data_IF_456520127613
#
_entry.id   IF_456520127613
#
_cell.length_a   1.000
_cell.length_b   1.000
_cell.length_c   1.000
_cell.angle_alpha   90.00
_cell.angle_beta   90.00
_cell.angle_gamma   90.00
#
_symmetry.space_group_name_H-M   'P 1'
#
loop_
_entity.id
_entity.type
_entity.pdbx_description
1 polymer ?
#
# COMPACT_ATOMS: atom_id res chain seq x y z
N UNK A 1 -8.76 2.38 1.41
CA UNK A 1 -8.67 2.10 -0.09
C UNK A 1 -8.62 0.62 -0.27
N UNK A 2 -7.13 0.15 0.05
CA UNK A 2 -7.22 -1.58 -0.27
C UNK A 2 -8.03 -2.59 0.43
N UNK A 3 -9.10 -2.01 1.17
CA UNK A 3 -9.69 -2.85 1.89
C UNK A 3 -10.87 -2.25 0.75
N UNK A 4 -10.98 -1.95 0.43
CA UNK A 4 -12.69 -1.32 -0.61
C UNK A 4 -12.03 -2.15 -2.04
N UNK A 5 -10.78 -2.47 -2.40
CA UNK A 5 -10.36 -2.89 -3.15
C UNK A 5 -10.51 -4.08 -3.19
N UNK A 6 -10.12 -4.85 -2.45
CA UNK A 6 -9.92 -6.55 -1.81
C UNK A 6 -11.43 -6.71 -1.85
N UNK A 7 -12.31 -5.57 -1.10
CA UNK A 7 -14.27 -5.92 -1.23
C UNK A 7 -14.42 -6.42 -2.93
N UNK A 8 -13.89 -5.63 -3.37
CA UNK A 8 -14.58 -5.50 -4.97
C UNK A 8 -14.61 -6.76 -5.63
N UNK A 9 -12.87 -7.20 -5.40
CA UNK A 9 -12.48 -8.78 -5.88
C UNK A 9 -13.50 -9.85 -5.11
N UNK A 10 -14.64 -9.84 -5.82
CA UNK A 10 -15.94 -10.88 -5.95
C UNK A 10 -15.24 -12.04 -6.04
N UNK A 11 -14.02 -12.52 -6.65
CA UNK A 11 -13.85 -13.55 -6.72
C UNK A 11 -13.65 -14.50 -5.35
N UNK A 12 -14.10 -15.96 -5.36
CA UNK A 12 -13.70 -16.81 -4.10
C UNK A 12 -12.36 -16.97 -3.54
N UNK A 13 -11.78 -15.77 -3.21
CA UNK A 13 -10.10 -16.15 -2.49
C UNK A 13 -10.66 -16.22 -1.12
N UNK A 14 -9.83 -16.97 -0.63
CA UNK A 14 -9.63 -16.98 0.59
C UNK A 14 -8.75 -15.76 1.10
N UNK A 15 -8.81 -15.74 2.01
CA UNK A 15 -8.27 -14.13 2.87
C UNK A 15 -7.38 -14.36 3.99
N UNK A 16 -6.43 -14.09 4.76
CA UNK A 16 -5.52 -14.08 5.56
C UNK A 16 -5.16 -13.06 6.23
N UNK A 17 -4.58 -12.98 7.66
CA UNK A 17 -4.00 -12.17 8.35
C UNK A 17 -3.18 -12.43 8.98
N UNK A 18 -1.90 -11.80 8.83
CA UNK A 18 -0.21 -11.90 9.82
C UNK A 18 0.00 -10.72 10.05
N UNK A 19 0.14 -10.90 11.11
CA UNK A 19 0.92 -9.51 12.35
C UNK A 19 1.84 -9.99 13.35
N UNK A 20 2.44 -8.90 13.54
CA UNK A 20 3.22 -9.00 15.07
C UNK A 20 2.42 -8.52 15.56
N UNK A 21 2.84 -8.97 17.47
CA UNK A 21 1.99 -8.63 18.21
C UNK A 21 1.33 -7.04 18.41
N UNK A 22 2.47 -6.21 17.99
CA UNK A 22 2.33 -4.95 18.12
C UNK A 22 1.06 -4.29 16.89
N UNK A 23 1.12 -5.44 16.28
CA UNK A 23 0.11 -4.50 15.26
C UNK A 23 -1.23 -5.26 15.58
N UNK A 24 -1.70 -6.55 16.22
CA UNK A 24 -2.84 -6.81 16.85
C UNK A 24 -4.29 -5.74 16.46
N UNK A 25 -3.84 -4.47 17.00
CA UNK A 25 -5.49 -3.95 16.62
C UNK A 25 -5.97 -3.81 15.30
N UNK A 26 -4.74 -3.77 14.13
CA UNK A 26 -4.99 -3.51 12.74
C UNK A 26 -5.70 -5.10 12.24
N UNK A 27 -4.59 -5.91 12.94
CA UNK A 27 -5.20 -7.16 12.31
C UNK A 27 -6.63 -7.67 12.70
N UNK A 28 -7.04 -7.59 14.18
CA UNK A 28 -8.73 -7.59 14.53
C UNK A 28 -9.58 -6.44 13.81
N UNK A 29 -9.18 -5.14 13.53
CA UNK A 29 -10.50 -4.12 12.23
C UNK A 29 -10.20 -5.05 10.83
N UNK A 30 -8.96 -5.74 10.41
CA UNK A 30 -9.26 -6.06 9.29
C UNK A 30 -10.12 -7.57 9.48
N UNK A 31 -9.79 -8.33 10.62
CA UNK A 31 -10.45 -9.64 10.66
C UNK A 31 -12.23 -9.62 11.11
N UNK A 32 -12.98 -7.63 11.53
CA UNK A 32 -13.94 -7.16 11.67
C UNK A 32 -15.06 -7.12 10.36
N UNK A 33 -13.96 -7.17 9.08
CA UNK A 33 -14.23 -6.34 7.78
C UNK A 33 -14.42 -7.28 7.48
N UNK A 34 -13.64 -8.64 7.71
CA UNK A 34 -13.56 -9.99 6.88
C UNK A 34 -13.52 -10.77 7.68
N UNK A 35 -15.02 -11.81 8.13
CA UNK A 35 -14.94 -12.27 9.51
C UNK A 35 -14.56 -13.89 8.93
N UNK A 36 -14.63 -14.11 7.93
CA UNK A 36 -14.06 -15.71 7.27
C UNK A 36 -12.74 -15.82 7.24
N UNK A 37 -11.70 -14.78 7.37
CA UNK A 37 -10.20 -14.72 7.18
C UNK A 37 -9.53 -15.74 8.58
N UNK A 38 -8.50 -15.94 8.14
CA UNK A 38 -7.55 -16.99 9.32
C UNK A 38 -6.68 -15.65 10.00
N UNK A 39 -6.17 -15.64 11.53
CA UNK A 39 -4.98 -14.48 11.22
C UNK A 39 -4.20 -15.70 12.34
N UNK A 40 -2.68 -15.16 11.88
CA UNK A 40 -1.78 -15.81 12.26
C UNK A 40 -0.75 -15.03 12.81
N UNK A 41 -0.11 -15.13 14.18
CA UNK A 41 0.59 -14.24 14.67
C UNK A 41 1.67 -14.40 14.82
N UNK A 42 2.97 -13.28 15.15
CA UNK A 42 4.40 -13.94 15.17
C UNK A 42 4.35 -14.64 16.37
N UNK A 43 5.36 -15.48 17.00
CA UNK A 43 5.71 -16.62 17.70
C UNK A 43 6.10 -15.85 18.91
N UNK A 44 5.92 -16.17 20.63
CA UNK A 44 6.23 -15.76 21.92
C UNK A 44 7.05 -16.73 21.72
N UNK A 45 8.47 -16.71 22.36
CA UNK A 45 9.47 -16.86 23.07
C UNK A 45 9.04 -17.65 24.50
N UNK A 46 10.29 -18.38 25.31
CA UNK A 46 9.59 -19.03 26.22
C UNK A 46 10.19 -17.59 27.78
N UNK A 47 10.48 -16.67 27.22
CA UNK A 47 10.57 -15.31 28.28
C UNK A 47 9.37 -14.56 28.20
N UNK A 48 8.96 -14.26 27.04
CA UNK A 48 7.04 -13.91 26.86
C UNK A 48 7.43 -12.92 25.77
N UNK A 49 8.84 -13.15 25.09
CA UNK A 49 8.89 -11.66 23.81
C UNK A 49 8.28 -12.11 23.04
N UNK A 50 7.96 -11.08 21.98
CA UNK A 50 7.79 -11.10 20.30
C UNK A 50 8.70 -11.78 19.70
N UNK A 51 9.02 -12.90 18.80
CA UNK A 51 10.29 -13.33 18.49
C UNK A 51 9.93 -12.81 16.65
N UNK A 52 9.07 -11.49 16.49
CA UNK A 52 9.00 -10.96 14.88
C UNK A 52 8.83 -12.19 13.53
N UNK A 53 9.11 -13.64 14.58
CA UNK A 53 9.10 -14.70 13.27
C UNK A 53 7.71 -15.33 12.83
N UNK A 54 7.63 -15.68 12.28
CA UNK A 54 6.43 -17.10 11.70
C UNK A 54 6.81 -18.18 11.48
N UNK A 55 6.24 -19.74 11.87
CA UNK A 55 6.61 -21.08 11.49
C UNK A 55 6.22 -20.80 10.27
N UNK A 56 6.99 -21.50 9.22
CA UNK A 56 6.62 -22.38 8.39
C UNK A 56 5.25 -23.21 8.48
N UNK A 57 5.30 -24.44 9.49
CA UNK A 57 4.04 -25.02 9.92
C UNK A 57 3.14 -24.66 10.65
N UNK A 58 3.19 -23.53 10.95
CA UNK A 58 1.54 -22.49 10.87
C UNK A 58 0.53 -22.22 9.78
N UNK A 59 1.16 -22.23 8.38
CA UNK A 59 0.81 -21.90 7.32
C UNK A 59 0.63 -22.98 6.54
N UNK A 60 1.11 -24.49 7.27
CA UNK A 60 0.94 -25.77 6.41
C UNK A 60 -0.16 -26.34 6.02
N UNK A 61 -0.87 -26.63 4.69
CA UNK A 61 -1.74 -26.76 4.33
C UNK A 61 -3.26 -26.01 4.53
N UNK A 62 -2.75 -24.59 4.87
CA UNK A 62 -3.64 -23.34 5.45
C UNK A 62 -4.23 -22.76 3.93
N UNK A 63 -2.85 -22.65 2.84
CA UNK A 63 -3.40 -21.71 1.33
C UNK A 63 -4.05 -23.34 0.38
N UNK A 64 -5.19 -22.90 -0.03
CA UNK A 64 -5.91 -23.22 -1.40
C UNK A 64 -5.55 -23.04 -2.49
N UNK A 65 -6.04 -24.19 -3.23
CA UNK A 65 -5.95 -23.96 -4.80
C UNK A 65 -7.07 -23.04 -5.50
N UNK A 66 -5.91 -21.90 -6.12
CA UNK A 66 -6.37 -20.81 -6.40
C UNK A 66 -5.80 -19.70 -6.16
N UNK A 67 -6.52 -18.36 -5.68
CA UNK A 67 -5.97 -17.39 -5.63
C UNK A 67 -6.75 -17.16 -4.00
N UNK A 68 -5.34 -17.16 -3.29
CA UNK A 68 -5.65 -16.41 -1.43
C UNK A 68 -4.99 -15.08 -1.31
N UNK A 69 -5.55 -14.07 -0.45
CA UNK A 69 -5.16 -12.91 0.13
C UNK A 69 -4.30 -12.85 1.15
N UNK A 70 -3.50 -12.80 1.35
CA UNK A 70 -2.67 -12.19 2.62
C UNK A 70 -2.59 -10.85 2.83
N UNK A 71 -3.16 -10.53 4.24
CA UNK A 71 -2.74 -8.87 5.05
C UNK A 71 -1.60 -9.17 5.56
N UNK A 72 -1.02 -8.47 5.40
CA UNK A 72 0.43 -8.52 6.58
C UNK A 72 0.64 -7.04 7.13
N UNK A 73 0.42 -7.40 8.62
CA UNK A 73 0.74 -6.01 8.88
C UNK A 73 1.75 -5.60 10.35
N UNK A 74 2.66 -5.15 9.93
CA UNK A 74 4.11 -5.07 10.84
C UNK A 74 4.65 -3.65 10.70
N UNK A 75 5.28 -3.18 11.59
CA UNK A 75 6.34 -2.45 11.67
C UNK A 75 7.55 -2.97 11.57
N UNK A 76 8.06 -3.88 11.91
CA UNK A 76 9.31 -4.98 11.88
C UNK A 76 9.69 -5.67 10.50
N UNK A 77 10.68 -5.03 9.73
CA UNK A 77 11.50 -5.24 8.83
C UNK A 77 11.84 -6.80 8.79
N UNK A 78 12.52 -7.31 10.29
CA UNK A 78 12.30 -8.88 9.95
C UNK A 78 11.57 -9.63 9.94
N UNK A 79 10.15 -9.51 10.21
CA UNK A 79 8.86 -10.25 10.39
C UNK A 79 8.17 -9.92 8.23
N UNK A 80 8.61 -8.90 8.01
CA UNK A 80 8.38 -8.55 6.43
C UNK A 80 9.15 -9.76 5.68
N UNK A 81 10.43 -9.60 6.37
CA UNK A 81 11.71 -10.80 5.48
C UNK A 81 11.15 -12.15 5.26
N UNK A 82 10.95 -12.41 6.90
CA UNK A 82 10.35 -14.04 7.40
C UNK A 82 9.06 -14.40 6.66
N UNK A 83 8.08 -13.53 6.73
CA UNK A 83 6.79 -13.71 6.27
C UNK A 83 7.11 -13.77 4.67
N UNK A 84 7.52 -13.25 4.08
CA UNK A 84 7.50 -13.08 2.47
C UNK A 84 8.18 -14.14 2.09
N UNK A 85 9.55 -14.85 2.60
CA UNK A 85 10.07 -15.65 2.56
C UNK A 85 9.19 -17.00 2.64
N UNK A 86 8.67 -17.28 3.46
CA UNK A 86 7.49 -18.21 3.79
C UNK A 86 6.23 -18.09 2.65
N UNK A 87 5.38 -17.30 2.50
CA UNK A 87 4.21 -17.40 1.50
C UNK A 87 5.00 -17.02 0.52
N UNK A 88 5.99 -16.82 -0.08
CA UNK A 88 6.90 -16.96 -1.18
C UNK A 88 7.08 -18.55 -1.67
N UNK A 89 7.55 -19.06 -0.30
CA UNK A 89 7.48 -20.94 -1.29
C UNK A 89 6.20 -21.74 -0.85
N UNK A 90 5.18 -21.37 -0.83
CA UNK A 90 3.98 -22.20 -1.18
C UNK A 90 3.62 -21.65 -2.50
N UNK A 91 3.70 -20.38 -3.26
CA UNK A 91 3.39 -20.18 -4.42
C UNK A 91 4.23 -21.54 -5.40
N UNK A 92 3.13 -22.14 -6.11
CA UNK A 92 3.17 -23.08 -7.03
C UNK A 92 2.20 -22.93 -8.59
N UNK A 93 2.13 -23.74 -9.29
CA UNK A 93 0.80 -23.43 -10.21
C UNK A 93 -0.12 -23.60 -10.03
N UNK A 94 -0.55 -24.30 -8.63
CA UNK A 94 -2.15 -24.02 -8.50
C UNK A 94 -2.41 -22.96 -7.13
N UNK A 95 -1.60 -22.76 -6.76
CA UNK A 95 -1.59 -21.87 -5.71
C UNK A 95 -0.90 -20.42 -5.44
N UNK A 96 -2.35 -19.34 -5.73
CA UNK A 96 -1.73 -18.02 -6.03
C UNK A 96 -2.09 -17.02 -4.91
N UNK A 97 -0.88 -16.45 -4.60
CA UNK A 97 -0.89 -15.42 -3.26
C UNK A 97 -0.53 -14.31 -3.87
N UNK A 98 -1.58 -13.79 -3.10
CA UNK A 98 -1.61 -12.17 -3.80
C UNK A 98 -1.06 -11.70 -1.60
N UNK A 99 -0.30 -10.83 -1.80
CA UNK A 99 0.35 -9.74 -0.42
C UNK A 99 -0.85 -8.76 -0.45
N UNK A 100 -0.94 -7.84 0.92
CA UNK A 100 -1.77 -6.66 0.79
C UNK A 100 -0.94 -6.58 2.28
N UNK A 101 -0.98 -4.95 2.63
CA UNK A 101 -0.75 -4.52 3.58
C UNK A 101 -1.40 -3.37 3.71
N UNK A 102 -2.24 -2.39 4.31
CA UNK A 102 -2.95 -1.48 4.87
C UNK A 102 -2.59 0.17 5.26
N UNK A 103 -1.00 -0.64 5.79
CA UNK A 103 -0.21 0.65 6.30
C UNK A 103 1.46 0.13 5.58
N UNK A 104 1.94 0.49 4.05
CA UNK A 104 2.95 0.43 3.73
C UNK A 104 3.67 1.49 4.65
N UNK A 105 5.19 1.01 5.02
CA UNK A 105 6.00 1.38 6.01
C UNK A 105 7.34 1.16 5.79
N UNK A 106 8.48 1.68 6.30
CA UNK A 106 9.84 1.69 5.75
C UNK A 106 10.73 0.12 6.52
N UNK A 107 9.11 -0.46 7.00
CA UNK A 107 9.68 -2.19 7.03
C UNK A 107 9.95 -2.80 5.80
N UNK A 108 8.89 -2.80 4.94
CA UNK A 108 8.74 -3.28 3.72
C UNK A 108 9.82 -2.22 2.41
N UNK A 109 10.66 -1.92 2.92
CA UNK A 109 11.61 -0.95 1.88
C UNK A 109 13.13 -1.41 2.52
N UNK A 110 13.28 -2.56 3.78
CA UNK A 110 14.41 -2.64 4.63
C UNK A 110 15.56 -3.64 3.37
N UNK A 111 16.35 -3.52 3.79
CA UNK A 111 17.84 -4.39 2.54
C UNK A 111 17.47 -5.50 2.50
N UNK A 112 17.03 -6.38 3.88
CA UNK A 112 16.88 -7.44 4.18
C UNK A 112 15.39 -8.39 3.55
N UNK A 113 14.29 -7.52 2.83
CA UNK A 113 13.43 -8.05 2.03
C UNK A 113 13.52 -7.97 0.84
N UNK A 114 13.59 -9.23 0.12
CA UNK A 114 13.25 -9.94 -0.91
C UNK A 114 12.29 -9.05 -1.93
N UNK A 115 12.76 -7.85 -2.66
CA UNK A 115 11.95 -7.09 -3.85
C UNK A 115 11.27 -8.26 -4.77
N UNK A 116 11.95 -9.56 -4.78
CA UNK A 116 11.76 -10.65 -5.97
C UNK A 116 10.78 -11.28 -5.15
N UNK A 117 10.84 -11.57 -4.47
CA UNK A 117 9.37 -12.29 -2.66
C UNK A 117 8.21 -11.69 -3.17
N UNK A 118 8.41 -9.66 -3.02
CA UNK A 118 6.98 -8.84 -2.86
C UNK A 118 6.24 -8.95 -4.51
N UNK A 119 7.51 -9.13 -5.36
CA UNK A 119 7.13 -9.10 -6.97
C UNK A 119 6.26 -10.56 -7.31
N UNK A 120 6.78 -11.80 -7.01
CA UNK A 120 6.13 -12.48 -6.88
C UNK A 120 4.86 -12.96 -6.14
N UNK A 121 4.53 -12.47 -4.87
CA UNK A 121 3.61 -12.08 -3.89
C UNK A 121 2.57 -11.35 -4.65
N UNK A 122 3.19 -10.58 -5.76
CA UNK A 122 2.21 -9.33 -6.10
C UNK A 122 1.90 -8.52 -5.64
N UNK A 123 3.10 -7.93 -4.14
CA UNK A 123 2.26 -6.97 -3.43
C UNK A 123 1.75 -6.05 -3.41
N UNK A 124 0.59 -5.68 -3.20
CA UNK A 124 -0.15 -4.14 -3.19
C UNK A 124 -0.19 -3.33 -1.53
N UNK A 125 -0.42 -1.90 -2.33
CA UNK A 125 -0.34 -1.28 -1.09
C UNK A 125 -1.73 0.60 -1.70
N UNK A 126 -1.99 0.83 -0.69
CA UNK A 126 -2.25 2.10 -0.90
C UNK A 126 -1.32 3.11 -0.87
N UNK A 127 -1.38 3.86 -1.92
CA UNK A 127 -0.21 5.57 -1.49
C UNK A 127 -1.12 6.63 -1.92
N UNK A 128 -0.20 7.77 -1.20
CA UNK A 128 -0.80 8.88 -1.67
C UNK A 128 -0.26 9.64 -2.68
N UNK A 129 0.85 8.91 -3.37
CA UNK A 129 2.00 9.32 -4.10
C UNK A 129 2.64 8.42 -5.06
N UNK A 130 2.93 8.52 -6.21
CA UNK A 130 3.70 7.35 -6.88
C UNK A 130 4.83 7.82 -7.18
N UNK A 131 5.84 7.08 -7.78
CA UNK A 131 7.19 7.48 -8.16
C UNK A 131 6.67 8.12 -9.39
N UNK A 132 7.71 9.41 -9.64
CA UNK A 132 7.51 10.08 -11.22
C UNK A 132 8.23 9.12 -12.70
N UNK A 133 7.88 9.17 -13.65
CA UNK A 133 8.04 8.57 -14.60
C UNK A 133 9.46 9.54 -15.46
N UNK A 134 10.56 8.83 -15.11
CA UNK A 134 11.54 10.01 -16.38
C UNK A 134 11.43 9.50 -17.57
N UNK A 135 10.74 9.00 -18.21
CA UNK A 135 9.84 9.06 -19.77
C UNK A 135 9.03 9.36 -20.21
N UNK A 136 7.94 9.16 -19.03
CA UNK A 136 6.89 10.14 -19.70
C UNK A 136 6.55 11.78 -19.39
N UNK A 137 6.85 11.79 -18.23
CA UNK A 137 7.45 13.27 -17.40
C UNK A 137 8.73 14.11 -18.01
N UNK A 138 9.38 13.81 -18.97
CA UNK A 138 10.43 14.08 -19.41
C UNK A 138 10.45 15.77 -19.34
N UNK A 139 9.47 16.03 -20.34
CA UNK A 139 9.80 17.65 -20.61
C UNK A 139 9.63 18.48 -19.36
N UNK A 140 8.88 18.00 -18.15
CA UNK A 140 8.76 18.69 -17.18
C UNK A 140 10.20 18.80 -16.33
N UNK A 141 10.78 17.76 -16.47
CA UNK A 141 11.98 17.04 -15.83
C UNK A 141 13.41 18.05 -16.26
N UNK A 142 13.42 18.27 -17.72
CA UNK A 142 14.26 18.84 -19.11
C UNK A 142 14.06 20.43 -18.16
N UNK A 143 12.83 20.75 -17.95
CA UNK A 143 12.53 22.56 -18.13
C UNK A 143 12.91 22.65 -16.34
N UNK A 144 12.79 21.54 -15.68
CA UNK A 144 12.86 21.68 -14.45
C UNK A 144 14.57 22.36 -13.93
N UNK A 145 15.54 21.35 -14.76
CA UNK A 145 16.84 21.21 -15.20
C UNK A 145 17.03 22.84 -15.88
N UNK A 146 16.71 22.81 -16.81
CA UNK A 146 17.20 24.22 -17.39
C UNK A 146 16.98 25.17 -16.64
N UNK A 147 15.93 25.40 -15.76
CA UNK A 147 16.09 26.83 -14.78
C UNK A 147 16.33 26.72 -13.44
N UNK A 148 16.95 25.32 -12.98
CA UNK A 148 17.86 25.12 -11.67
C UNK A 148 18.77 24.33 -11.87
N UNK A 149 19.27 23.97 -12.80
CA UNK A 149 20.56 23.05 -12.98
C UNK A 149 20.83 22.09 -11.77
N UNK A 150 19.59 21.40 -11.06
CA UNK A 150 19.53 20.06 -10.72
C UNK A 150 18.19 19.11 -10.77
N UNK A 151 18.08 18.19 -10.62
CA UNK A 151 17.36 17.01 -11.04
C UNK A 151 16.10 17.29 -9.63
N UNK A 152 14.69 17.59 -10.04
CA UNK A 152 13.77 17.91 -9.53
C UNK A 152 13.88 17.39 -7.87
N UNK A 153 13.48 17.51 -7.03
CA UNK A 153 13.58 16.63 -5.96
C UNK A 153 11.94 15.94 -5.59
N UNK A 154 11.63 14.93 -4.49
CA UNK A 154 10.57 14.56 -4.56
C UNK A 154 9.21 15.92 -3.81
N UNK A 155 10.36 16.50 -3.05
CA UNK A 155 9.51 17.98 -2.32
C UNK A 155 9.07 18.97 -3.30
N UNK A 156 9.92 19.22 -4.48
CA UNK A 156 9.77 20.25 -5.81
C UNK A 156 8.82 19.65 -6.39
N UNK A 157 8.75 18.48 -6.62
CA UNK A 157 7.63 17.55 -7.40
C UNK A 157 6.04 17.68 -6.74
N UNK A 158 6.27 17.39 -5.30
CA UNK A 158 4.38 17.80 -4.53
C UNK A 158 4.96 18.81 -4.40
N UNK A 159 5.33 19.87 -4.30
CA UNK A 159 4.95 21.42 -4.23
C UNK A 159 4.24 21.83 -5.64
N UNK A 160 5.11 21.44 -6.64
CA UNK A 160 5.01 21.88 -8.00
C UNK A 160 2.83 21.52 -7.89
N UNK A 161 3.02 19.84 -8.01
CA UNK A 161 1.61 19.09 -8.09
C UNK A 161 0.41 19.89 -7.20
N UNK A 162 0.81 20.08 -5.75
CA UNK A 162 0.04 20.59 -5.12
C UNK A 162 -0.64 22.57 -5.71
N UNK A 163 0.94 22.85 -6.00
CA UNK A 163 0.19 24.31 -6.18
C UNK A 163 -0.23 24.58 -7.32
N UNK A 164 -0.24 23.63 -8.55
CA UNK A 164 -0.78 23.64 -9.98
C UNK A 164 -2.48 23.10 -10.05
N UNK A 165 -2.26 21.95 -8.87
CA UNK A 165 -4.13 21.28 -9.03
C UNK A 165 -4.71 22.58 -7.99
N UNK A 166 -4.08 23.42 -6.91
CA UNK A 166 -5.17 24.54 -6.32
C UNK A 166 -5.18 25.54 -7.54
N UNK A 167 -4.43 26.09 -8.14
CA UNK A 167 -4.73 27.15 -9.13
C UNK A 167 -5.49 26.87 -9.80
N UNK A 168 -5.13 25.68 -10.74
CA UNK A 168 -6.23 25.54 -11.60
C UNK A 168 -8.00 25.24 -10.96
N UNK A 169 -8.01 24.64 -9.50
CA UNK A 169 -9.64 24.64 -8.96
C UNK A 169 -9.95 26.57 -8.57
N UNK A 170 -9.25 27.15 -8.24
CA UNK A 170 -9.69 28.24 -8.10
C UNK A 170 -9.76 29.19 -8.74
N UNK A 171 -9.27 29.05 -10.48
CA UNK A 171 -9.35 29.64 -11.61
C UNK A 171 -10.80 28.88 -12.03
N UNK A 172 -11.20 27.49 -11.80
CA UNK A 172 -12.34 26.97 -12.00
C UNK A 172 -13.92 27.72 -11.27
N UNK A 173 -13.39 27.95 -10.50
CA UNK A 173 -14.51 28.34 -9.16
C UNK A 173 -13.80 28.71 -7.73
N UNK A 174 -14.89 28.74 -7.30
CA UNK A 174 -14.52 28.93 -5.53
C UNK A 174 -14.04 27.86 -4.94
N UNK A 175 -13.18 27.63 -4.23
CA UNK A 175 -13.11 26.28 -3.43
C UNK A 175 -14.04 26.19 -2.49
N UNK A 176 -14.64 26.96 -2.04
CA UNK A 176 -16.19 26.15 -1.37
C UNK A 176 -17.25 25.96 -2.46
N UNK A 177 -16.62 25.94 -3.75
CA UNK A 177 -17.84 24.85 -4.85
C UNK A 177 -17.87 23.76 -4.06
N UNK A 178 -19.19 23.01 -4.16
CA UNK A 178 -19.33 21.69 -4.13
C UNK A 178 -19.06 21.61 -5.47
N UNK A 179 -19.04 21.82 -6.75
CA UNK A 179 -18.63 20.94 -8.05
C UNK A 179 -17.08 20.99 -8.25
N UNK A 180 -15.72 21.58 -7.19
CA UNK A 180 -14.69 21.11 -6.87
C UNK A 180 -14.66 19.59 -6.17
N UNK A 181 -15.50 19.39 -5.44
CA UNK A 181 -15.62 17.82 -4.51
C UNK A 181 -16.00 16.88 -5.46
N UNK A 182 -14.94 15.52 -5.88
CA UNK A 182 -15.23 14.78 -6.46
C UNK A 182 -14.80 14.72 -7.40
N UNK A 183 -13.91 15.66 -8.35
CA UNK A 183 -13.73 15.54 -9.36
C UNK A 183 -12.04 15.48 -9.07
N UNK A 184 -12.02 14.35 -9.80
CA UNK A 184 -10.49 13.15 -9.41
C UNK A 184 -9.10 13.87 -10.55
N UNK A 185 -8.07 14.81 -10.14
CA UNK A 185 -6.77 14.78 -11.10
C UNK A 185 -5.81 14.51 -10.50
N UNK A 186 -4.56 14.23 -11.59
CA UNK A 186 -3.52 12.90 -11.34
C UNK A 186 -2.41 14.17 -11.89
N UNK A 187 -1.00 14.51 -11.42
CA UNK A 187 -0.33 15.07 -12.02
C UNK A 187 1.09 13.79 -11.87
N UNK A 188 2.30 14.46 -12.11
CA UNK A 188 3.49 13.70 -11.92
C UNK A 188 3.56 12.22 -10.65
N UNK A 189 3.56 13.35 -9.20
CA UNK A 189 3.75 11.90 -8.15
C UNK A 189 1.97 12.08 -7.70
N UNK A 190 1.30 13.05 -7.61
CA UNK A 190 0.17 13.13 -6.81
C UNK A 190 -1.32 13.14 -7.52
N UNK A 191 -2.13 12.56 -6.73
CA UNK A 191 -3.42 12.25 -7.21
C UNK A 191 -4.29 13.11 -6.12
N UNK A 192 -5.36 14.00 -6.48
CA UNK A 192 -6.14 14.43 -5.44
C UNK A 192 -7.66 14.61 -6.10
N UNK A 193 -8.41 14.38 -4.87
CA UNK A 193 -10.29 13.91 -4.76
C UNK A 193 -10.18 14.60 -3.49
N UNK A 194 -10.93 15.72 -3.70
CA UNK A 194 -11.47 16.29 -2.32
C UNK A 194 -12.67 16.22 -1.52
N UNK A 195 -12.66 15.80 -0.59
CA UNK A 195 -13.90 15.66 0.27
C UNK A 195 -13.96 16.51 1.52
N UNK A 196 -14.99 17.27 1.69
CA UNK A 196 -15.36 17.88 3.07
C UNK A 196 -15.71 17.22 4.10
N UNK A 197 -15.05 16.62 5.14
CA UNK A 197 -15.46 16.22 6.49
C UNK A 197 -16.35 16.38 7.13
N UNK A 198 -16.92 15.75 8.29
CA UNK A 198 -18.01 16.45 8.97
C UNK A 198 -17.13 17.43 10.17
N UNK A 199 -16.22 17.59 10.36
CA UNK A 199 -15.76 18.96 10.84
C UNK A 199 -15.71 20.00 10.41
N UNK A 200 -15.64 19.81 9.16
CA UNK A 200 -15.78 21.05 8.12
C UNK A 200 -14.24 21.19 7.61
N UNK A 201 -13.38 20.22 7.70
CA UNK A 201 -11.56 20.21 6.95
C UNK A 201 -11.99 19.46 5.50
N UNK A 202 -11.10 20.29 4.16
CA UNK A 202 -11.10 19.06 3.35
C UNK A 202 -9.59 18.70 2.94
N UNK A 203 -9.83 17.31 2.75
CA UNK A 203 -9.33 16.01 2.90
C UNK A 203 -8.68 15.79 1.66
N UNK A 204 -7.65 15.72 1.22
CA UNK A 204 -7.51 14.87 -0.02
C UNK A 204 -7.85 13.60 0.07
N UNK A 205 -8.63 12.11 -0.53
CA UNK A 205 -9.00 10.90 -0.16
C UNK A 205 -8.40 10.45 -1.57
N UNK A 206 -8.05 10.81 -2.49
CA UNK A 206 -7.32 10.40 -3.43
C UNK A 206 -6.09 9.35 -3.34
N UNK A 207 -5.92 8.40 -3.52
CA UNK A 207 -5.07 7.47 -3.74
C UNK A 207 -4.51 6.23 -4.62
N UNK A 208 -3.16 5.99 -5.21
CA UNK A 208 -2.90 5.32 -5.72
C UNK A 208 -3.06 4.01 -5.20
N UNK A 209 -3.18 2.94 -6.07
CA UNK A 209 -3.27 1.34 -5.82
C UNK A 209 -1.32 0.27 -6.33
N UNK A 210 -1.02 0.85 -5.72
CA UNK A 210 0.80 0.58 -6.00
C UNK A 210 0.91 -0.88 -6.08
N UNK A 211 1.15 -1.83 -7.32
CA UNK A 211 1.33 -3.25 -7.19
C UNK A 211 2.85 -3.00 -7.35
N UNK A 212 3.73 -3.93 -6.86
CA UNK A 212 4.77 -4.48 -7.02
C UNK A 212 4.51 -5.60 -8.69
N UNK A 213 5.32 -5.49 -9.87
CA UNK A 213 5.54 -6.22 -10.21
C UNK A 213 6.95 -6.17 -10.91
N UNK A 214 7.68 -7.62 -11.89
CA UNK A 214 8.63 -7.62 -12.54
C UNK A 214 8.99 -6.56 -13.73
#
# INVERSE_FOLDING_TARGET
>A
EIISHVKSDTKKSKKYIISDLKSIEISNKIKRIFPESKQFFSKINESGDDTKTLVYDDLDSTFVKGKNIVFLETKEQGFVSNVSSILNSFINDTIKIELFTTNKNNAFEGANVSNNYLSNLKFQYASTNKKIDIVEDKSFIDKFISNYNYFPSKYSIRAYDITYDLLLRISNGDLNDENIFGIESQYFENKFRYKRSSSGSIDNIANYLIKHED
#
